data_IF_477944513403
#
_entry.id   IF_477944513403
#
_cell.length_a   1.000
_cell.length_b   1.000
_cell.length_c   1.000
_cell.angle_alpha   90.00
_cell.angle_beta   90.00
_cell.angle_gamma   90.00
#
_symmetry.space_group_name_H-M   'P 1'
#
loop_
_entity.id
_entity.type
_entity.pdbx_description
1 polymer ?
#
# COMPACT_ATOMS: atom_id res chain seq x y z
N UNK A 1 -26.47 17.24 42.55
CA UNK A 1 -25.08 16.55 42.75
C UNK A 1 -25.10 15.84 41.39
N UNK A 2 -23.87 16.27 40.92
CA UNK A 2 -23.81 16.37 39.45
C UNK A 2 -23.88 14.96 38.97
N UNK A 3 -23.83 14.71 37.57
CA UNK A 3 -23.93 13.81 37.18
C UNK A 3 -22.68 12.60 36.70
N UNK A 4 -21.79 13.27 36.58
CA UNK A 4 -20.37 13.43 36.17
C UNK A 4 -19.64 12.77 37.68
N UNK A 5 -20.38 12.84 38.51
CA UNK A 5 -19.51 12.53 40.27
C UNK A 5 -19.68 11.17 40.21
N UNK A 6 -21.40 10.30 39.48
CA UNK A 6 -20.96 8.56 39.44
C UNK A 6 -20.30 7.93 38.46
N UNK A 7 -19.37 8.33 37.76
CA UNK A 7 -18.86 8.08 37.10
C UNK A 7 -17.38 7.66 37.10
N UNK A 8 -16.97 6.34 36.80
CA UNK A 8 -15.80 5.80 37.49
C UNK A 8 -14.77 6.26 36.41
N UNK A 9 -14.05 7.90 36.42
CA UNK A 9 -13.09 8.33 35.18
C UNK A 9 -11.63 7.79 35.87
N UNK A 10 -10.96 7.40 34.45
CA UNK A 10 -10.04 6.80 34.34
C UNK A 10 -8.81 7.68 33.44
N UNK A 11 -8.05 8.07 33.40
CA UNK A 11 -6.76 8.40 32.22
C UNK A 11 -6.19 6.95 31.69
N UNK A 12 -6.79 6.95 30.79
CA UNK A 12 -6.07 5.69 29.63
C UNK A 12 -5.00 6.67 29.01
N UNK A 13 -4.15 5.99 29.13
CA UNK A 13 -2.74 6.55 27.93
C UNK A 13 -2.53 5.22 27.13
N UNK A 14 -3.21 5.11 26.21
CA UNK A 14 -3.40 3.61 24.94
C UNK A 14 -2.30 4.27 24.34
N UNK A 15 -0.58 3.42 25.02
CA UNK A 15 -0.16 3.17 24.41
C UNK A 15 -0.44 2.39 22.79
N UNK A 16 -0.78 2.73 21.62
CA UNK A 16 -0.26 1.49 20.31
C UNK A 16 0.83 2.24 20.14
N UNK A 17 1.70 1.76 20.70
CA UNK A 17 2.89 2.15 20.14
C UNK A 17 3.34 0.51 19.10
N UNK A 18 3.04 0.28 18.30
CA UNK A 18 3.65 -0.83 17.50
C UNK A 18 4.91 -0.13 16.64
N UNK A 19 5.87 -0.62 16.95
CA UNK A 19 7.07 -0.45 16.07
C UNK A 19 6.87 0.59 14.80
N UNK A 20 7.03 1.73 14.62
CA UNK A 20 6.81 2.44 13.72
C UNK A 20 7.71 1.73 11.85
N UNK A 21 9.02 1.21 12.49
CA UNK A 21 9.35 0.40 11.63
C UNK A 21 8.32 -0.97 11.26
N UNK A 22 7.94 -1.84 12.04
CA UNK A 22 7.28 -2.75 11.98
C UNK A 22 5.81 -2.71 11.65
N UNK A 23 5.35 -1.77 11.13
CA UNK A 23 3.82 -1.41 11.20
C UNK A 23 4.12 -0.92 9.43
N UNK A 24 4.98 0.06 8.98
CA UNK A 24 5.49 0.26 7.76
C UNK A 24 5.60 -1.38 7.04
N UNK A 25 6.75 -2.08 7.41
CA UNK A 25 7.21 -3.41 6.85
C UNK A 25 5.90 -4.08 6.55
N UNK A 26 4.93 -4.06 7.47
CA UNK A 26 3.65 -5.17 7.68
C UNK A 26 2.91 -4.22 6.36
N UNK A 27 2.70 -2.72 6.36
CA UNK A 27 1.69 -2.34 5.09
C UNK A 27 2.96 -2.56 3.74
N UNK A 28 3.62 -2.38 3.73
CA UNK A 28 4.80 -2.91 2.88
C UNK A 28 3.95 -4.32 2.13
N UNK A 29 4.51 -5.30 2.79
CA UNK A 29 3.99 -6.45 2.74
C UNK A 29 2.64 -6.68 2.32
N UNK A 30 1.41 -6.09 2.41
CA UNK A 30 0.39 -6.19 2.69
C UNK A 30 -0.05 -5.66 1.11
N UNK A 31 0.85 -4.54 0.84
CA UNK A 31 0.72 -3.96 -0.42
C UNK A 31 1.36 -4.72 -1.40
N UNK A 32 2.17 -5.26 -1.12
CA UNK A 32 2.96 -6.75 -2.11
C UNK A 32 2.10 -7.35 -2.63
N UNK A 33 1.24 -8.06 -1.49
CA UNK A 33 0.31 -9.04 -1.30
C UNK A 33 -0.95 -8.91 -2.15
N UNK A 34 -1.15 -7.35 -2.33
CA UNK A 34 -2.23 -6.78 -3.13
C UNK A 34 -1.86 -6.61 -4.55
N UNK A 35 -0.67 -6.56 -5.13
CA UNK A 35 -0.23 -6.81 -6.37
C UNK A 35 -0.40 -7.52 -6.60
N UNK A 36 -0.17 -9.05 -5.91
CA UNK A 36 -0.17 -10.43 -6.74
C UNK A 36 -1.87 -10.72 -6.41
N UNK A 37 -2.93 -10.20 -6.20
CA UNK A 37 -3.66 -10.25 -6.62
C UNK A 37 -4.16 -9.93 -7.73
N UNK A 38 -3.78 -8.34 -8.24
CA UNK A 38 -3.53 -7.45 -9.16
C UNK A 38 -2.82 -8.16 -10.37
N UNK A 39 -2.62 -9.14 -10.02
CA UNK A 39 -1.58 -9.77 -11.51
C UNK A 39 -2.38 -11.03 -11.76
N UNK A 40 -2.84 -11.50 -10.71
CA UNK A 40 -3.80 -13.01 -10.69
C UNK A 40 -4.77 -12.11 -11.79
N UNK A 41 -5.17 -11.18 -11.51
CA UNK A 41 -6.80 -10.71 -12.28
C UNK A 41 -6.12 -10.24 -13.84
N UNK A 42 -5.17 -9.75 -14.20
CA UNK A 42 -4.22 -9.38 -15.20
C UNK A 42 -4.20 -10.70 -15.86
N UNK A 43 -3.54 -11.42 -15.76
CA UNK A 43 -3.64 -12.66 -16.15
C UNK A 43 -4.67 -13.67 -16.61
N UNK A 44 -5.86 -13.01 -15.74
CA UNK A 44 -7.20 -13.93 -16.83
C UNK A 44 -8.16 -12.91 -17.51
N UNK A 45 -6.97 -11.77 -17.93
CA UNK A 45 -7.76 -10.19 -18.41
C UNK A 45 -8.86 -9.65 -17.86
N UNK A 46 -8.84 -9.63 -16.82
CA UNK A 46 -9.68 -9.12 -15.69
C UNK A 46 -8.75 -7.58 -14.85
N UNK A 47 -9.70 -7.17 -14.45
CA UNK A 47 -9.18 -5.84 -13.14
C UNK A 47 -9.40 -6.29 -11.53
N UNK A 48 -8.42 -6.03 -11.31
CA UNK A 48 -8.62 -5.99 -9.47
C UNK A 48 -9.20 -4.76 -8.94
N UNK A 49 -10.44 -5.06 -8.59
CA UNK A 49 -11.18 -3.28 -8.12
C UNK A 49 -11.16 -3.64 -6.51
N UNK A 50 -10.91 -2.83 -5.86
CA UNK A 50 -11.63 -2.43 -4.10
C UNK A 50 -12.70 -1.42 -3.90
N UNK A 51 -13.81 -2.03 -3.05
CA UNK A 51 -14.78 -1.19 -2.71
C UNK A 51 -13.74 -0.24 -1.77
N UNK A 52 -14.15 1.07 -2.08
CA UNK A 52 -13.74 2.35 -1.46
C UNK A 52 -14.82 3.32 -1.10
N UNK A 53 -14.92 4.63 -0.25
CA UNK A 53 -15.73 5.36 -0.23
C UNK A 53 -15.14 6.45 -0.50
N UNK A 54 -16.30 7.09 -1.37
CA UNK A 54 -16.07 8.43 -1.52
C UNK A 54 -17.49 9.41 -1.36
N UNK A 55 -16.97 10.59 -1.05
CA UNK A 55 -18.28 11.82 -0.74
C UNK A 55 -18.12 11.96 -2.21
N UNK A 56 -19.56 12.01 -2.40
CA UNK A 56 -20.33 12.45 -3.18
C UNK A 56 -21.34 13.35 -3.18
N UNK A 57 -21.90 14.73 -3.66
CA UNK A 57 -22.49 15.34 -4.32
C UNK A 57 -23.84 15.09 -4.86
N UNK A 58 -24.65 14.90 -3.90
CA UNK A 58 -26.34 14.53 -4.76
C UNK A 58 -27.28 15.84 -5.60
N UNK A 59 -27.67 15.19 -5.90
CA UNK A 59 -28.97 16.77 -7.16
C UNK A 59 -29.48 17.65 -5.81
N UNK A 60 -29.66 17.25 -4.51
CA UNK A 60 -29.83 17.82 -3.55
C UNK A 60 -29.23 18.86 -3.13
N UNK A 61 -28.04 18.79 -3.51
CA UNK A 61 -26.72 19.52 -2.61
C UNK A 61 -26.04 18.97 -1.33
N UNK A 62 -26.52 17.82 -1.16
CA UNK A 62 -26.08 16.98 0.07
C UNK A 62 -24.68 15.61 -0.53
N UNK A 63 -23.94 16.14 0.91
CA UNK A 63 -22.70 15.12 0.63
C UNK A 63 -23.34 13.65 1.44
N UNK A 64 -22.84 12.73 0.68
CA UNK A 64 -23.60 11.38 0.89
C UNK A 64 -21.40 10.57 0.67
N UNK A 65 -21.54 10.21 1.52
CA UNK A 65 -20.35 8.95 1.31
C UNK A 65 -20.93 7.81 1.05
N UNK A 66 -20.81 7.17 -0.43
CA UNK A 66 -21.30 6.37 -1.55
C UNK A 66 -20.23 4.99 -1.38
N UNK A 67 -20.58 4.35 -1.57
CA UNK A 67 -19.18 3.13 -1.94
C UNK A 67 -19.21 3.05 -3.26
N UNK A 68 -17.74 3.09 -4.24
CA UNK A 68 -17.69 2.51 -5.29
C UNK A 68 -16.64 1.48 -5.74
N UNK A 69 -16.57 1.16 -6.29
CA UNK A 69 -15.22 0.30 -7.23
C UNK A 69 -13.75 1.40 -7.42
N UNK A 70 -12.86 0.66 -6.95
CA UNK A 70 -11.77 1.61 -7.23
C UNK A 70 -10.89 0.75 -7.53
N UNK A 71 -10.37 0.71 -8.92
CA UNK A 71 -9.26 -0.35 -9.58
C UNK A 71 -8.06 0.26 -8.54
N UNK A 72 -6.84 -0.93 -8.55
CA UNK A 72 -5.68 -0.75 -7.65
C UNK A 72 -4.42 -0.24 -9.15
N UNK A 73 -4.11 0.19 -9.13
CA UNK A 73 -3.02 0.46 -9.93
C UNK A 73 -1.77 -0.26 -9.93
N UNK A 74 -1.67 -1.29 -10.87
CA UNK A 74 -0.67 -2.58 -10.94
C UNK A 74 0.88 -1.61 -10.85
N UNK A 75 1.90 -2.43 -10.28
CA UNK A 75 3.29 -1.71 -9.77
C UNK A 75 4.12 -2.23 -10.93
N UNK A 76 3.74 -2.82 -11.98
CA UNK A 76 4.02 -3.64 -13.39
C UNK A 76 3.20 -2.73 -14.01
N UNK A 77 4.36 -2.52 -15.31
CA UNK A 77 3.76 -2.30 -16.47
C UNK A 77 4.56 -2.87 -18.14
N UNK A 78 4.56 -2.77 -19.24
CA UNK A 78 4.53 -3.36 -19.93
C UNK A 78 4.97 -2.18 -20.67
N UNK A 79 6.85 -2.47 -21.39
CA UNK A 79 7.65 -1.38 -21.93
C UNK A 79 8.60 -2.67 -22.29
N UNK A 80 9.37 -2.12 -23.57
CA UNK A 80 10.58 -2.25 -24.15
C UNK A 80 10.78 -4.18 -24.63
N UNK A 81 9.14 -4.56 -24.88
CA UNK A 81 9.41 -5.73 -25.36
C UNK A 81 9.02 -6.57 -23.84
N UNK A 82 8.99 -6.00 -22.49
CA UNK A 82 9.13 -6.88 -21.59
C UNK A 82 8.28 -6.19 -19.93
N UNK A 83 8.36 -6.94 -19.15
CA UNK A 83 7.35 -5.82 -18.05
C UNK A 83 8.56 -5.08 -16.88
N UNK A 84 8.59 -3.93 -16.37
CA UNK A 84 9.30 -3.34 -15.73
C UNK A 84 8.31 -3.12 -14.56
N UNK A 85 8.92 -4.14 -13.19
CA UNK A 85 7.90 -4.00 -11.54
C UNK A 85 8.94 -3.15 -10.45
N UNK A 86 8.08 -2.16 -10.15
CA UNK A 86 8.02 -1.25 -8.98
C UNK A 86 8.09 -1.29 -7.73
N UNK A 87 8.96 -1.61 -6.95
CA UNK A 87 8.49 -1.63 -5.23
C UNK A 87 7.98 -0.58 -5.03
N UNK A 88 6.95 -0.13 -4.71
CA UNK A 88 6.04 1.33 -4.20
C UNK A 88 5.66 1.07 -2.56
N UNK A 89 5.97 2.28 -1.71
CA UNK A 89 5.30 2.50 -0.67
C UNK A 89 4.22 3.82 -1.07
N UNK A 90 3.24 3.35 -0.21
CA UNK A 90 1.69 4.62 -0.93
C UNK A 90 2.03 4.85 -2.24
N UNK A 91 2.38 6.24 -2.32
CA UNK A 91 2.42 6.61 -4.00
C UNK A 91 4.11 6.53 -4.31
N UNK A 92 4.79 6.81 -3.79
CA UNK A 92 6.20 6.39 -3.77
C UNK A 92 7.04 5.45 -4.10
N UNK A 93 7.36 5.53 -5.51
CA UNK A 93 8.53 4.47 -5.71
C UNK A 93 9.74 4.38 -4.76
N UNK A 94 9.81 2.74 -4.15
CA UNK A 94 11.30 2.59 -3.78
C UNK A 94 12.56 2.16 -4.14
N UNK A 95 13.63 2.52 -3.87
CA UNK A 95 14.60 2.27 -4.52
C UNK A 95 15.44 0.96 -3.99
N UNK A 96 15.55 0.16 -4.81
CA UNK A 96 15.54 -1.43 -4.70
C UNK A 96 17.20 -1.56 -4.31
N UNK A 97 17.99 -0.88 -4.48
CA UNK A 97 19.58 -1.05 -4.44
C UNK A 97 19.95 0.45 -4.27
N UNK A 98 19.28 1.45 -4.07
CA UNK A 98 19.72 2.56 -4.05
C UNK A 98 19.95 3.83 -5.66
N UNK A 99 19.95 2.96 -6.86
CA UNK A 99 20.28 3.08 -8.35
C UNK A 99 19.14 2.53 -8.86
N UNK A 100 18.50 2.29 -8.71
CA UNK A 100 17.73 1.31 -9.81
C UNK A 100 16.41 1.05 -8.86
N UNK A 101 15.43 1.56 -9.81
CA UNK A 101 13.97 1.71 -9.05
C UNK A 101 12.55 0.70 -9.69
N UNK A 102 13.14 -0.07 -10.62
CA UNK A 102 12.34 -1.02 -11.31
C UNK A 102 12.98 -2.71 -11.21
N UNK A 103 12.87 -3.56 -11.52
CA UNK A 103 13.36 -4.99 -12.27
C UNK A 103 12.45 -5.58 -13.28
N UNK A 104 13.53 -5.93 -14.05
CA UNK A 104 12.75 -5.99 -15.72
C UNK A 104 13.14 -7.24 -15.99
N UNK A 105 11.55 -8.32 -16.53
CA UNK A 105 11.51 -9.36 -16.65
C UNK A 105 10.83 -9.72 -17.72
N UNK A 106 10.83 -10.44 -18.57
CA UNK A 106 10.43 -10.84 -20.14
C UNK A 106 8.93 -10.93 -20.03
N UNK A 107 8.61 -11.97 -19.49
CA UNK A 107 6.76 -12.13 -19.08
C UNK A 107 6.32 -11.59 -18.65
N UNK A 108 4.64 -11.34 -18.56
CA UNK A 108 3.83 -11.01 -17.00
C UNK A 108 3.83 -11.85 -16.10
N UNK A 109 3.97 -13.57 -16.46
CA UNK A 109 4.04 -14.33 -15.17
C UNK A 109 5.39 -14.59 -14.57
N UNK A 110 6.10 -13.49 -14.95
CA UNK A 110 7.67 -14.03 -14.22
C UNK A 110 7.87 -12.79 -13.37
N UNK A 111 6.67 -11.56 -13.62
CA UNK A 111 6.77 -10.58 -12.08
C UNK A 111 6.04 -11.31 -10.82
N UNK A 112 5.54 -12.53 -10.71
CA UNK A 112 5.00 -13.27 -9.72
C UNK A 112 6.16 -13.61 -9.11
N UNK A 113 7.26 -13.64 -9.58
CA UNK A 113 8.84 -14.29 -9.10
C UNK A 113 9.73 -12.82 -8.11
N UNK A 114 9.06 -11.92 -9.02
CA UNK A 114 9.48 -9.98 -8.51
C UNK A 114 9.22 -9.68 -7.49
N UNK A 115 7.81 -9.94 -7.36
CA UNK A 115 6.74 -9.87 -6.24
C UNK A 115 7.10 -10.68 -4.64
N UNK A 116 7.41 -11.98 -5.20
CA UNK A 116 7.78 -13.25 -3.79
C UNK A 116 8.87 -12.55 -3.26
N UNK A 117 10.09 -11.81 -4.05
CA UNK A 117 11.30 -11.16 -3.95
C UNK A 117 11.50 -10.04 -3.28
N UNK A 118 10.36 -9.00 -3.76
CA UNK A 118 10.01 -7.80 -2.46
C UNK A 118 9.38 -8.01 -1.18
N UNK A 119 8.49 -9.62 -1.50
CA UNK A 119 7.81 -9.42 0.15
C UNK A 119 8.99 -10.17 1.24
N UNK A 120 10.04 -10.96 0.48
CA UNK A 120 10.88 -11.38 1.63
C UNK A 120 11.63 -10.52 2.14
N UNK A 121 12.22 -9.96 0.72
CA UNK A 121 13.27 -8.25 1.17
C UNK A 121 12.68 -7.44 2.19
N UNK A 122 10.89 -7.46 2.16
CA UNK A 122 10.25 -6.55 3.57
C UNK A 122 10.06 -7.26 4.92
N UNK A 123 10.22 -8.28 4.13
CA UNK A 123 10.27 -9.53 5.83
C UNK A 123 11.20 -9.41 6.43
N UNK A 124 12.37 -9.37 6.04
CA UNK A 124 13.45 -9.23 5.90
C UNK A 124 14.49 -8.11 6.50
N UNK A 125 13.95 -6.65 6.22
CA UNK A 125 13.77 -5.28 6.78
C UNK A 125 14.81 -4.74 5.51
N UNK A 126 15.04 -5.21 4.54
CA UNK A 126 16.02 -5.21 3.74
C UNK A 126 15.34 -3.57 3.05
N UNK A 127 14.26 -3.17 3.00
CA UNK A 127 13.77 -2.16 2.34
C UNK A 127 13.30 -0.92 3.19
N UNK A 128 13.13 -1.49 4.75
CA UNK A 128 13.11 -0.22 5.81
C UNK A 128 13.60 0.88 5.74
N UNK A 129 14.92 1.27 5.43
CA UNK A 129 15.99 1.90 5.34
C UNK A 129 15.28 2.98 3.75
N UNK A 130 14.88 2.45 2.60
CA UNK A 130 14.50 2.97 1.25
C UNK A 130 12.83 3.62 2.14
N UNK A 131 12.42 2.99 2.41
CA UNK A 131 10.94 3.30 3.16
C UNK A 131 11.03 4.75 4.07
N UNK A 132 11.85 4.79 4.87
CA UNK A 132 12.40 5.49 5.87
C UNK A 132 12.77 7.28 5.32
N UNK A 133 14.04 6.99 3.95
CA UNK A 133 14.08 7.86 3.29
C UNK A 133 12.74 8.70 2.75
N UNK A 134 11.90 7.51 1.86
CA UNK A 134 10.50 8.31 1.22
C UNK A 134 9.82 9.09 2.16
N UNK A 135 9.75 8.44 3.23
CA UNK A 135 8.96 9.43 4.68
C UNK A 135 9.45 10.70 4.95
N UNK A 136 10.92 10.19 4.86
CA UNK A 136 11.20 11.61 5.24
C UNK A 136 11.03 12.53 4.45
N UNK A 137 11.19 12.31 3.41
CA UNK A 137 11.12 13.42 1.75
C UNK A 137 9.44 14.11 1.92
N UNK A 138 8.63 13.82 2.82
CA UNK A 138 7.09 13.81 2.66
C UNK A 138 7.08 15.31 3.61
N UNK A 139 7.81 15.24 4.52
CA UNK A 139 7.85 16.59 5.36
C UNK A 139 8.17 17.65 5.25
N UNK A 140 9.13 17.91 3.99
CA UNK A 140 9.83 19.16 3.49
C UNK A 140 8.79 19.25 2.52
#
# INVERSE_FOLDING_TARGET
MSALAKLNLKTVQRTVQKDPVLARRDKLVAAIEEQGRVLAAMLVGDEYTVKSKRWQTNEAGERLRVEHEKRVRAWFFEQDNGYYVQCRYGSRVLSINGKSNAVFVDKLDDVAGVLDAFKQAAIAGELDSAIAIVMKARSS
#
